data_IF_688715681386
#
_entry.id   IF_688715681386
#
_cell.length_a   1.000
_cell.length_b   1.000
_cell.length_c   1.000
_cell.angle_alpha   90.00
_cell.angle_beta   90.00
_cell.angle_gamma   90.00
#
_symmetry.space_group_name_H-M   'P 1'
#
loop_
_entity.id
_entity.type
_entity.pdbx_description
1 polymer ?
#
# COMPACT_ATOMS: atom_id res chain seq x y z
N UNK A 1 9.33 24.31 46.79
CA UNK A 1 9.45 23.39 45.00
C UNK A 1 7.67 22.90 45.43
N UNK A 2 7.14 23.46 44.31
CA UNK A 2 5.57 23.35 43.93
C UNK A 2 5.29 21.60 44.21
N UNK A 3 4.49 21.55 45.15
CA UNK A 3 3.97 19.89 44.82
C UNK A 3 2.76 19.61 44.06
N UNK A 4 2.51 18.25 43.03
CA UNK A 4 1.62 18.16 42.61
C UNK A 4 0.64 17.78 43.66
N UNK A 5 -0.91 17.77 43.16
CA UNK A 5 -2.19 17.65 44.40
C UNK A 5 -2.38 16.43 43.52
N UNK A 6 -2.56 15.24 44.04
CA UNK A 6 -3.15 14.20 43.89
C UNK A 6 -5.09 14.56 43.89
N UNK A 7 -6.02 14.21 42.89
CA UNK A 7 -7.44 14.23 43.29
C UNK A 7 -7.71 13.04 42.38
N UNK A 8 -7.54 12.05 42.44
CA UNK A 8 -8.15 11.02 42.50
C UNK A 8 -7.59 9.93 43.19
N UNK A 9 -9.00 8.88 43.33
CA UNK A 9 -8.43 7.51 44.11
C UNK A 9 -8.32 6.33 43.18
N UNK A 10 -7.40 5.40 43.72
CA UNK A 10 -7.31 3.96 43.13
C UNK A 10 -6.99 2.63 44.06
N UNK A 11 -6.50 1.61 43.23
CA UNK A 11 -6.89 0.37 44.26
C UNK A 11 -5.51 0.32 45.19
N UNK A 12 -4.42 1.18 44.73
CA UNK A 12 -3.13 1.39 45.59
C UNK A 12 -2.54 2.70 45.31
N UNK A 13 -1.32 3.27 45.60
CA UNK A 13 -0.30 4.17 45.19
C UNK A 13 0.51 3.46 45.09
N UNK A 14 1.67 4.33 44.12
CA UNK A 14 2.69 3.64 44.06
C UNK A 14 3.80 5.29 43.31
N UNK A 15 5.25 5.35 43.87
CA UNK A 15 6.09 5.76 43.26
C UNK A 15 6.24 6.32 41.57
N UNK A 16 5.77 6.79 41.03
CA UNK A 16 5.59 7.02 39.38
C UNK A 16 6.92 6.42 38.95
N UNK A 17 7.98 6.37 39.08
CA UNK A 17 9.19 6.29 38.76
C UNK A 17 9.46 4.08 38.82
N UNK A 18 8.31 3.86 39.70
CA UNK A 18 8.26 2.66 39.58
C UNK A 18 7.56 1.89 38.23
N UNK A 19 6.73 2.82 37.55
CA UNK A 19 5.92 2.80 37.00
C UNK A 19 6.71 2.23 35.70
N UNK A 20 6.74 1.13 34.58
CA UNK A 20 7.60 0.96 33.82
C UNK A 20 6.99 0.67 32.37
N UNK A 21 7.81 1.81 31.50
CA UNK A 21 6.91 1.58 29.68
C UNK A 21 6.37 0.20 29.77
N UNK A 22 5.16 0.15 28.49
CA UNK A 22 5.03 -0.87 28.41
C UNK A 22 4.41 -1.06 26.84
N UNK A 23 4.39 0.21 26.20
CA UNK A 23 3.98 0.58 24.79
C UNK A 23 4.84 0.89 24.43
N UNK A 24 6.46 1.23 23.95
CA UNK A 24 7.21 1.51 23.43
C UNK A 24 7.07 3.11 22.70
N UNK A 25 6.38 2.83 21.24
CA UNK A 25 6.16 3.69 20.46
C UNK A 25 5.16 3.75 19.91
N UNK A 26 4.21 3.19 20.64
CA UNK A 26 3.13 2.80 19.58
C UNK A 26 2.29 4.18 19.55
N UNK A 27 2.40 4.73 20.76
CA UNK A 27 1.50 6.41 20.85
C UNK A 27 2.82 7.36 20.98
N UNK A 28 2.78 8.18 19.98
CA UNK A 28 3.16 9.67 20.67
C UNK A 28 2.39 11.24 21.07
N UNK A 29 3.24 11.92 21.66
CA UNK A 29 2.45 13.04 22.24
C UNK A 29 3.45 13.99 21.68
N UNK A 30 2.97 15.08 20.68
CA UNK A 30 3.46 16.41 20.56
C UNK A 30 4.17 17.32 21.70
N UNK A 31 5.06 17.99 21.59
CA UNK A 31 4.98 19.10 22.28
C UNK A 31 4.26 20.06 23.22
N UNK A 32 3.58 20.61 22.37
CA UNK A 32 2.12 21.60 22.63
C UNK A 32 1.25 21.02 23.19
N UNK A 33 1.36 19.03 23.16
CA UNK A 33 0.05 18.59 23.85
C UNK A 33 0.55 18.06 25.07
N UNK A 34 1.83 18.21 25.08
CA UNK A 34 2.49 17.39 26.10
C UNK A 34 2.45 18.99 27.05
N UNK A 35 2.77 19.93 26.94
CA UNK A 35 2.85 21.27 27.63
C UNK A 35 1.15 21.80 28.34
N UNK A 36 0.26 21.39 27.52
CA UNK A 36 -0.91 21.65 27.65
C UNK A 36 -1.52 20.55 28.68
N UNK A 37 -1.00 19.46 28.89
CA UNK A 37 -1.28 18.30 29.80
C UNK A 37 -0.26 18.38 30.86
N UNK A 38 0.60 19.17 31.14
CA UNK A 38 1.84 19.31 32.01
C UNK A 38 0.64 20.68 33.13
N UNK A 39 0.29 21.66 31.69
CA UNK A 39 -0.37 22.82 32.65
C UNK A 39 -1.79 22.43 33.18
N UNK A 40 -2.47 21.44 32.70
CA UNK A 40 -3.75 20.92 33.18
C UNK A 40 -3.65 20.25 34.55
N UNK A 41 -2.33 19.25 34.62
CA UNK A 41 -2.06 18.85 35.62
C UNK A 41 -1.48 19.55 36.85
N UNK A 42 -0.87 20.64 36.55
CA UNK A 42 -0.63 21.68 37.42
C UNK A 42 -1.99 22.21 38.13
N UNK A 43 -2.53 22.65 36.99
CA UNK A 43 -4.01 23.91 37.79
C UNK A 43 -4.89 22.77 38.02
N UNK A 44 -5.33 21.60 37.88
CA UNK A 44 -6.30 20.73 38.38
C UNK A 44 -6.01 19.66 38.83
N UNK A 45 -4.76 19.35 39.44
CA UNK A 45 -3.70 17.92 39.76
C UNK A 45 -4.09 16.78 38.98
N UNK A 46 -3.60 16.01 39.41
CA UNK A 46 -3.41 14.15 38.92
C UNK A 46 -4.82 14.45 39.15
N UNK A 47 -5.95 13.61 38.15
CA UNK A 47 -7.32 13.87 38.26
C UNK A 47 -7.69 12.26 37.81
N UNK A 48 -6.89 10.86 37.23
CA UNK A 48 -6.97 9.57 37.10
C UNK A 48 -6.19 8.77 37.11
N UNK A 49 -6.63 8.09 37.97
CA UNK A 49 -5.14 6.86 38.11
C UNK A 49 -4.74 5.89 36.93
N UNK A 50 -3.81 5.56 36.98
CA UNK A 50 -3.26 4.77 35.74
C UNK A 50 -3.06 3.48 35.94
N UNK A 51 -3.27 2.77 34.66
CA UNK A 51 -3.82 1.62 34.63
C UNK A 51 -2.91 0.67 34.40
N UNK A 52 -1.84 -0.64 35.52
CA UNK A 52 -0.67 -1.43 35.72
C UNK A 52 -1.14 -2.93 35.41
N UNK A 53 -0.29 -3.67 34.89
CA UNK A 53 0.39 -4.56 35.07
C UNK A 53 1.08 -5.31 36.16
N UNK A 54 0.82 -5.94 36.95
CA UNK A 54 2.53 -6.38 37.99
C UNK A 54 2.39 -8.11 37.01
N UNK A 55 3.68 -7.79 36.64
CA UNK A 55 4.40 -8.88 36.76
C UNK A 55 5.51 -9.50 37.07
N UNK A 56 5.69 -10.22 38.02
CA UNK A 56 6.86 -10.37 39.07
C UNK A 56 6.61 -9.29 39.49
N UNK A 57 8.11 -8.90 40.51
CA UNK A 57 8.22 -7.58 40.64
C UNK A 57 8.26 -6.27 39.92
N UNK A 58 7.81 -6.32 38.43
CA UNK A 58 7.78 -5.37 37.82
C UNK A 58 6.24 -4.47 37.65
N UNK A 59 6.03 -3.30 37.89
CA UNK A 59 4.73 -2.71 37.48
C UNK A 59 4.83 -1.77 36.08
N UNK A 60 3.89 -2.67 35.29
CA UNK A 60 3.67 -2.56 33.89
C UNK A 60 2.95 -1.53 33.22
N UNK A 61 2.82 -0.06 32.81
CA UNK A 61 1.77 0.81 32.59
C UNK A 61 1.09 0.20 31.36
N UNK A 62 0.19 0.32 31.55
CA UNK A 62 -1.09 -0.35 30.16
C UNK A 62 -1.51 0.78 29.56
N UNK A 63 -2.32 1.85 30.89
CA UNK A 63 -2.58 3.05 30.32
C UNK A 63 -2.23 4.24 31.17
N UNK A 64 -1.87 5.19 30.57
CA UNK A 64 -1.48 6.42 31.26
C UNK A 64 0.16 6.95 31.03
N UNK A 65 0.65 6.29 29.40
CA UNK A 65 2.00 6.89 29.09
C UNK A 65 1.70 8.13 29.24
N UNK A 66 0.73 9.00 28.40
CA UNK A 66 1.38 10.47 27.98
C UNK A 66 1.22 11.19 29.49
N UNK A 67 0.72 11.03 30.46
CA UNK A 67 0.82 11.38 32.08
C UNK A 67 1.43 10.34 32.65
N UNK A 68 2.29 9.63 32.37
CA UNK A 68 3.98 9.55 33.13
C UNK A 68 4.61 10.39 32.73
N UNK A 69 4.87 10.63 30.81
CA UNK A 69 5.69 11.02 30.43
C UNK A 69 5.66 12.75 30.90
N UNK A 70 4.16 13.71 30.93
CA UNK A 70 4.07 14.86 31.70
C UNK A 70 4.64 14.76 32.90
N UNK A 71 4.55 13.30 34.25
CA UNK A 71 4.94 13.97 35.38
C UNK A 71 6.30 13.81 35.52
N UNK A 72 7.38 12.78 34.21
CA UNK A 72 8.85 12.80 34.18
C UNK A 72 9.23 14.57 33.93
N UNK A 73 8.41 15.05 33.23
CA UNK A 73 8.91 16.30 32.90
C UNK A 73 9.00 17.39 33.83
N UNK A 74 7.33 17.53 34.17
CA UNK A 74 7.20 18.25 35.50
C UNK A 74 7.99 17.95 36.90
N UNK A 75 8.33 16.39 36.86
CA UNK A 75 9.95 16.59 37.72
C UNK A 75 11.18 17.03 37.64
N UNK A 76 11.77 16.64 35.92
CA UNK A 76 13.08 17.62 35.67
C UNK A 76 12.47 19.16 35.73
N UNK A 77 11.41 19.73 35.66
CA UNK A 77 11.23 20.79 35.83
C UNK A 77 10.87 21.67 37.48
N UNK A 78 11.56 20.62 38.11
CA UNK A 78 11.10 20.80 39.79
C UNK A 78 10.29 20.52 40.34
N UNK A 79 9.41 20.13 39.98
CA UNK A 79 8.21 19.61 40.77
C UNK A 79 8.45 18.44 41.53
N UNK A 80 7.92 18.81 42.68
CA UNK A 80 7.84 16.84 43.92
C UNK A 80 6.53 16.85 43.32
N UNK A 81 6.70 14.98 42.92
CA UNK A 81 5.69 14.45 42.44
C UNK A 81 5.19 13.23 43.89
N UNK A 82 4.46 13.01 44.55
CA UNK A 82 3.46 12.56 45.37
C UNK A 82 3.55 11.03 44.77
N UNK A 83 3.03 9.64 45.76
CA UNK A 83 2.96 8.48 44.99
C UNK A 83 1.35 8.65 44.28
N UNK A 84 1.74 8.20 42.92
CA UNK A 84 0.26 8.48 42.23
C UNK A 84 -0.42 7.47 42.30
N UNK A 85 -1.90 7.39 42.20
CA UNK A 85 -2.68 6.20 42.22
C UNK A 85 -2.82 5.25 41.56
N UNK A 86 -2.85 4.30 41.38
CA UNK A 86 -2.85 2.91 40.14
C UNK A 86 -3.92 2.28 40.55
N UNK A 87 -4.54 1.66 38.96
CA UNK A 87 -5.59 0.59 39.31
C UNK A 87 -4.82 -0.86 38.32
N UNK A 88 -4.98 -1.88 39.01
CA UNK A 88 -4.23 -3.20 38.74
C UNK A 88 -5.19 -4.08 38.05
N UNK A 89 -4.59 -4.76 36.75
CA UNK A 89 -5.18 -5.24 35.94
C UNK A 89 -4.54 -6.46 35.86
N UNK A 90 -5.23 -7.32 35.50
CA UNK A 90 -5.17 -8.95 35.85
C UNK A 90 -4.36 -8.69 34.12
N UNK A 91 -3.41 -10.02 33.86
CA UNK A 91 -3.21 -10.49 32.61
C UNK A 91 -2.41 -11.74 32.89
N UNK A 92 -2.99 -12.77 31.94
CA UNK A 92 -2.15 -13.91 32.23
C UNK A 92 -0.72 -14.12 31.78
N UNK A 93 -0.04 -13.34 30.47
CA UNK A 93 0.78 -13.38 30.35
C UNK A 93 1.04 -11.99 29.19
N UNK A 94 2.40 -11.50 28.84
CA UNK A 94 2.51 -10.69 28.01
C UNK A 94 1.50 -10.49 27.15
N UNK A 95 1.40 -11.65 26.14
CA UNK A 95 0.72 -11.15 25.05
C UNK A 95 -0.59 -10.67 25.80
N UNK A 96 -1.12 -11.38 26.53
CA UNK A 96 -2.63 -11.08 27.27
C UNK A 96 -2.70 -9.43 27.60
N UNK A 97 -1.45 -8.83 27.86
CA UNK A 97 -1.85 -7.48 28.60
C UNK A 97 -1.22 -6.80 27.70
N UNK A 98 -0.81 -6.67 26.33
CA UNK A 98 -0.48 -6.22 25.18
C UNK A 98 -1.76 -5.97 24.39
N UNK A 99 -3.28 -7.52 24.50
CA UNK A 99 -4.19 -7.80 24.07
C UNK A 99 -4.86 -5.96 24.79
N UNK A 100 -4.79 -6.05 26.11
CA UNK A 100 -5.39 -5.05 27.04
C UNK A 100 -5.19 -4.02 26.57
N UNK A 101 -3.99 -3.60 26.75
CA UNK A 101 -3.73 -2.03 26.19
C UNK A 101 -4.22 -1.48 25.42
N UNK A 102 -4.03 -2.33 24.08
CA UNK A 102 -4.91 -1.99 22.83
C UNK A 102 -6.49 -1.88 22.97
N UNK A 103 -7.11 -2.53 23.35
CA UNK A 103 -8.62 -2.18 24.02
C UNK A 103 -8.59 -1.25 24.74
N UNK A 104 -8.12 -0.71 25.83
CA UNK A 104 -8.09 0.15 26.31
C UNK A 104 -7.79 1.59 25.72
N UNK A 105 -6.62 1.53 25.35
CA UNK A 105 -5.77 2.83 24.87
C UNK A 105 -6.70 3.24 23.05
N UNK A 106 -7.15 2.38 22.38
CA UNK A 106 -7.77 2.83 21.13
C UNK A 106 -9.29 3.57 21.24
N UNK A 107 -9.26 4.11 22.55
CA UNK A 107 -10.40 4.66 22.69
C UNK A 107 -10.33 6.22 22.66
N UNK A 108 -8.91 6.60 22.89
CA UNK A 108 -8.23 7.94 23.51
C UNK A 108 -7.11 8.68 22.88
N UNK A 109 -6.06 7.87 21.88
CA UNK A 109 -5.31 8.27 21.54
C UNK A 109 -4.47 8.02 19.56
N UNK A 110 -4.06 8.81 19.12
CA UNK A 110 -3.62 8.41 18.00
C UNK A 110 -2.80 6.92 17.88
N UNK A 111 -2.13 6.07 17.22
CA UNK A 111 -1.39 5.04 17.22
C UNK A 111 -0.36 5.91 16.01
N UNK A 112 1.26 5.15 15.58
CA UNK A 112 2.01 5.26 14.61
C UNK A 112 1.62 4.06 14.51
N UNK A 113 2.20 4.13 12.65
CA UNK A 113 1.96 2.82 12.07
C UNK A 113 3.13 1.84 12.51
N UNK A 114 3.92 2.46 12.77
CA UNK A 114 5.33 1.60 12.79
C UNK A 114 5.42 0.87 14.28
N UNK A 115 4.96 2.01 15.20
CA UNK A 115 4.79 1.34 16.25
C UNK A 115 3.86 0.43 16.81
N UNK A 116 2.67 0.25 15.96
CA UNK A 116 1.63 -0.54 16.00
C UNK A 116 1.87 -1.82 15.40
N UNK A 117 2.29 -1.67 14.09
CA UNK A 117 2.73 -2.91 13.48
C UNK A 117 4.09 -3.65 14.55
N UNK A 118 4.75 -3.00 14.88
CA UNK A 118 5.82 -3.81 16.17
C UNK A 118 5.35 -4.27 17.41
N UNK A 119 4.14 -3.71 17.51
CA UNK A 119 3.35 -3.87 18.88
C UNK A 119 2.33 -5.41 19.24
N UNK A 120 2.00 -5.78 17.43
CA UNK A 120 1.34 -6.41 17.44
C UNK A 120 1.21 -8.04 16.67
N UNK A 121 2.78 -7.30 16.50
CA UNK A 121 3.76 -8.92 15.76
C UNK A 121 3.31 -10.43 16.71
N UNK A 122 3.15 -10.27 17.63
CA UNK A 122 2.81 -11.63 18.23
C UNK A 122 1.51 -11.88 18.96
N UNK A 123 0.52 -11.02 18.94
CA UNK A 123 -0.34 -11.39 18.98
C UNK A 123 -1.80 -11.26 17.91
N UNK A 124 -2.91 -11.94 18.80
CA UNK A 124 -3.95 -12.20 17.42
C UNK A 124 -5.07 -10.86 17.92
N UNK A 125 -6.00 -9.98 17.56
CA UNK A 125 -6.30 -8.90 17.72
C UNK A 125 -7.86 -8.69 16.86
N UNK A 126 -8.72 -9.27 16.91
CA UNK A 126 -10.35 -8.99 16.63
C UNK A 126 -10.02 -7.32 16.52
N UNK A 127 -9.81 -6.36 15.33
CA UNK A 127 -9.94 -5.15 14.95
C UNK A 127 -11.09 -4.42 14.68
N UNK A 128 -12.22 -4.92 15.00
CA UNK A 128 -13.46 -4.81 14.72
C UNK A 128 -14.00 -4.03 16.36
N UNK A 129 -13.20 -4.81 17.27
CA UNK A 129 -13.78 -5.17 18.77
C UNK A 129 -12.75 -3.51 19.36
N UNK A 130 -11.88 -2.97 18.61
CA UNK A 130 -10.93 -1.77 18.81
C UNK A 130 -11.85 -0.54 18.35
N UNK A 131 -12.40 0.12 19.06
CA UNK A 131 -13.12 1.14 18.71
C UNK A 131 -12.06 2.48 18.11
N UNK A 132 -11.66 2.25 17.28
CA UNK A 132 -10.38 2.60 16.29
C UNK A 132 -11.51 4.58 15.57
N UNK A 133 -11.37 5.60 16.52
CA UNK A 133 -12.20 6.87 16.01
C UNK A 133 -11.76 6.28 14.49
N UNK A 134 -13.27 6.65 13.83
CA UNK A 134 -13.71 6.48 12.67
C UNK A 134 -12.65 7.73 11.92
N UNK A 135 -11.86 6.89 10.74
CA UNK A 135 -11.27 7.94 9.62
C UNK A 135 -9.65 7.87 9.76
N UNK A 136 -9.14 6.94 10.70
CA UNK A 136 -7.60 7.05 10.91
C UNK A 136 -6.83 5.73 10.53
N UNK A 137 -7.59 4.59 10.51
CA UNK A 137 -6.69 3.24 10.50
C UNK A 137 -7.92 2.06 9.56
N UNK A 138 -8.05 2.00 8.56
CA UNK A 138 -8.80 0.52 8.50
C UNK A 138 -7.43 -0.55 8.22
N UNK A 139 -7.41 -0.58 9.45
CA UNK A 139 -6.38 -2.41 9.40
C UNK A 139 -7.13 -3.53 8.89
N UNK A 140 -7.00 -4.09 7.72
CA UNK A 140 -7.40 -4.74 7.10
C UNK A 140 -5.71 -5.92 7.08
N UNK A 141 -5.62 -6.62 8.27
CA UNK A 141 -3.99 -7.32 8.52
C UNK A 141 -5.11 -8.63 7.62
N UNK A 142 -4.07 -9.18 7.00
CA UNK A 142 -4.37 -10.37 6.33
C UNK A 142 -4.58 -11.92 8.04
N UNK A 143 -5.46 -12.28 7.69
CA UNK A 143 -5.72 -13.40 8.37
C UNK A 143 -4.85 -14.60 8.24
N UNK A 144 -3.66 -15.03 8.97
CA UNK A 144 -2.83 -16.01 8.05
C UNK A 144 -1.41 -15.41 7.16
N UNK A 145 -0.53 -15.39 8.36
CA UNK A 145 0.59 -15.32 7.39
C UNK A 145 1.30 -17.04 7.16
N UNK A 146 0.23 -17.23 6.41
CA UNK A 146 1.48 -18.10 5.30
C UNK A 146 2.37 -17.40 4.62
N UNK A 147 3.90 -17.40 5.40
CA UNK A 147 5.02 -16.75 4.47
C UNK A 147 4.53 -16.92 2.85
N UNK A 148 3.42 -15.96 2.45
CA UNK A 148 4.38 -15.62 0.72
C UNK A 148 5.61 -15.02 0.68
N UNK A 149 6.76 -15.77 0.74
CA UNK A 149 7.55 -14.83 0.09
C UNK A 149 7.11 -14.51 -0.77
N UNK A 150 7.46 -13.12 -0.80
CA UNK A 150 7.51 -11.90 -1.39
C UNK A 150 8.30 -12.49 -2.88
N UNK A 151 7.18 -12.91 -3.86
CA UNK A 151 8.07 -13.08 -5.19
C UNK A 151 9.04 -12.18 -5.70
N UNK A 152 9.10 -10.79 -5.17
CA UNK A 152 9.70 -9.46 -5.49
C UNK A 152 10.31 -8.63 -4.18
N UNK A 153 11.36 -9.51 -3.74
CA UNK A 153 12.25 -8.94 -2.79
C UNK A 153 13.06 -8.37 -3.91
N UNK A 154 13.73 -7.81 -4.42
CA UNK A 154 14.80 -7.38 -5.25
C UNK A 154 15.65 -6.84 -4.58
N UNK A 155 16.67 -6.76 -4.00
CA UNK A 155 17.81 -6.24 -3.50
C UNK A 155 18.13 -5.12 -4.50
N UNK A 156 18.21 -3.43 -3.40
CA UNK A 156 18.54 -2.50 -3.99
C UNK A 156 20.21 -2.02 -5.14
N UNK A 157 20.57 -3.55 -5.28
CA UNK A 157 22.47 -3.68 -5.33
C UNK A 157 21.79 -4.27 -6.69
N UNK A 158 21.44 -3.98 -7.99
CA UNK A 158 21.48 -5.15 -8.87
C UNK A 158 22.96 -4.52 -9.75
N UNK A 159 23.44 -5.34 -10.24
CA UNK A 159 24.90 -4.88 -11.22
C UNK A 159 24.06 -4.09 -12.76
N UNK A 160 25.08 -3.31 -12.65
CA UNK A 160 24.59 -2.36 -13.64
C UNK A 160 24.97 -2.89 -14.98
N UNK A 161 24.22 -3.35 -16.08
CA UNK A 161 24.41 -4.10 -17.25
C UNK A 161 24.08 -3.42 -18.74
N UNK A 162 22.40 -2.72 -18.12
CA UNK A 162 21.83 -2.15 -19.49
C UNK A 162 22.95 -1.16 -19.68
N UNK A 163 22.41 -0.69 -20.81
CA UNK A 163 22.50 0.67 -21.52
C UNK A 163 21.21 1.40 -22.42
N UNK A 164 21.10 2.79 -22.82
CA UNK A 164 20.17 3.21 -23.88
C UNK A 164 20.48 2.54 -24.98
N UNK A 165 19.33 1.93 -25.12
CA UNK A 165 19.60 1.50 -26.76
C UNK A 165 19.75 -0.08 -26.60
N UNK A 166 19.92 -0.57 -25.54
CA UNK A 166 19.63 -2.42 -25.51
C UNK A 166 18.29 -2.52 -25.63
N UNK A 167 18.41 -3.49 -26.30
CA UNK A 167 17.06 -4.51 -26.38
C UNK A 167 16.25 -6.19 -25.48
N UNK A 168 15.71 -6.29 -24.35
CA UNK A 168 16.05 -7.16 -23.51
C UNK A 168 14.96 -8.07 -24.66
N UNK A 169 15.25 -9.32 -24.19
CA UNK A 169 14.52 -10.34 -24.71
C UNK A 169 13.83 -11.52 -23.39
N UNK A 170 13.09 -11.08 -22.70
CA UNK A 170 12.59 -11.52 -21.12
C UNK A 170 11.25 -12.70 -21.75
N UNK A 171 12.09 -14.52 -21.79
CA UNK A 171 10.89 -15.05 -22.37
C UNK A 171 10.47 -14.53 -23.55
N UNK A 172 9.11 -14.76 -23.82
CA UNK A 172 8.66 -13.99 -24.92
C UNK A 172 7.99 -12.28 -24.97
N UNK A 173 8.61 -11.78 -24.08
CA UNK A 173 8.49 -10.62 -23.86
C UNK A 173 9.65 -9.76 -24.24
N UNK A 174 9.58 -8.66 -24.36
CA UNK A 174 11.24 -7.45 -24.62
C UNK A 174 10.89 -6.25 -24.14
N UNK A 175 11.84 -5.87 -23.48
CA UNK A 175 12.27 -4.44 -22.85
C UNK A 175 13.16 -3.79 -23.84
N UNK A 176 12.76 -2.75 -24.11
CA UNK A 176 14.10 -1.71 -24.82
C UNK A 176 14.39 -1.00 -24.06
N UNK A 177 15.51 -0.39 -23.45
CA UNK A 177 16.00 0.93 -22.79
C UNK A 177 16.22 2.11 -23.51
N UNK A 178 15.26 2.86 -23.49
CA UNK A 178 15.45 3.85 -24.45
C UNK A 178 14.02 4.59 -24.23
N UNK A 179 13.44 6.02 -24.89
CA UNK A 179 12.81 7.22 -24.53
C UNK A 179 11.07 6.56 -25.21
N UNK A 180 10.42 6.76 -24.98
CA UNK A 180 9.20 6.26 -25.38
C UNK A 180 7.87 7.07 -26.45
N UNK A 181 8.70 8.50 -26.52
CA UNK A 181 8.41 9.10 -27.06
C UNK A 181 9.25 9.39 -29.14
N UNK A 182 10.21 8.53 -28.75
CA UNK A 182 11.25 8.28 -30.27
C UNK A 182 10.22 6.89 -30.81
N UNK A 183 9.83 7.47 -31.60
CA UNK A 183 9.06 6.15 -32.54
C UNK A 183 9.83 5.17 -33.10
N UNK A 184 11.22 5.40 -33.41
CA UNK A 184 12.33 4.24 -33.63
C UNK A 184 12.50 3.29 -32.99
N UNK A 185 12.15 3.15 -31.35
CA UNK A 185 12.37 2.75 -30.14
C UNK A 185 11.34 1.71 -30.53
N UNK A 186 9.88 2.04 -30.38
CA UNK A 186 8.89 1.57 -30.52
C UNK A 186 9.15 0.79 -31.47
N UNK A 187 9.55 0.82 -32.97
CA UNK A 187 9.41 0.12 -33.91
C UNK A 187 10.01 -0.89 -33.85
N UNK A 188 11.42 -0.63 -33.30
CA UNK A 188 12.48 -1.77 -32.54
C UNK A 188 11.90 -2.83 -32.03
N UNK A 189 11.06 -2.58 -30.72
CA UNK A 189 10.50 -3.10 -29.83
C UNK A 189 8.96 -3.78 -30.48
N UNK A 190 8.80 -3.77 -31.54
CA UNK A 190 7.65 -4.11 -31.86
C UNK A 190 7.71 -5.45 -32.56
N UNK A 191 9.04 -4.58 -33.88
CA UNK A 191 9.49 -5.74 -35.08
C UNK A 191 8.07 -6.19 -35.72
N UNK A 192 7.09 -5.39 -36.23
CA UNK A 192 6.62 -5.54 -36.80
C UNK A 192 5.09 -5.88 -36.02
N UNK A 193 5.18 -6.30 -35.28
CA UNK A 193 3.92 -6.42 -34.46
C UNK A 193 3.04 -5.38 -34.29
N UNK A 194 1.71 -5.64 -34.00
CA UNK A 194 0.89 -4.75 -33.17
C UNK A 194 0.41 -4.72 -32.25
N UNK A 195 0.68 -4.30 -31.00
CA UNK A 195 -0.38 -4.26 -29.83
C UNK A 195 -1.89 -4.34 -30.28
N UNK A 196 -2.23 -5.13 -29.28
CA UNK A 196 -3.53 -5.10 -28.91
C UNK A 196 -4.24 -4.21 -27.55
N UNK A 197 -3.52 -3.93 -26.75
CA UNK A 197 -3.52 -3.04 -25.63
C UNK A 197 -1.80 -2.17 -25.80
N UNK A 198 -2.78 -0.72 -25.63
CA UNK A 198 -1.82 0.20 -24.75
C UNK A 198 -1.67 0.08 -23.74
N UNK A 199 -0.59 0.68 -22.87
CA UNK A 199 -0.32 1.02 -21.77
C UNK A 199 0.51 2.46 -21.28
N UNK A 200 -0.24 3.01 -20.70
CA UNK A 200 0.28 4.82 -20.16
C UNK A 200 0.40 4.92 -19.14
N UNK A 201 1.28 4.86 -18.03
CA UNK A 201 1.67 4.96 -16.93
C UNK A 201 2.63 6.39 -16.77
N UNK A 202 2.79 7.18 -17.00
CA UNK A 202 3.55 8.00 -17.14
C UNK A 202 4.43 8.67 -16.18
N UNK A 203 5.39 9.40 -15.53
CA UNK A 203 5.76 9.47 -14.59
C UNK A 203 4.85 11.12 -14.17
N UNK A 204 4.91 11.55 -13.35
CA UNK A 204 4.09 12.55 -12.58
C UNK A 204 4.67 13.75 -13.03
N UNK A 205 5.47 14.22 -13.86
CA UNK A 205 6.17 15.61 -14.32
C UNK A 205 6.31 15.41 -15.61
N UNK A 206 5.95 14.74 -16.54
CA UNK A 206 5.30 14.72 -17.79
C UNK A 206 5.01 15.47 -18.26
N UNK A 207 4.80 16.99 -18.81
CA UNK A 207 4.24 17.90 -19.17
C UNK A 207 3.43 17.95 -20.40
N UNK A 208 3.72 16.64 -21.47
CA UNK A 208 3.37 16.49 -22.82
C UNK A 208 2.79 15.29 -22.69
N UNK A 209 1.69 14.76 -21.96
CA UNK A 209 0.97 13.86 -21.83
C UNK A 209 0.27 13.29 -23.41
N UNK A 210 -0.26 14.33 -24.84
CA UNK A 210 -0.38 13.88 -25.72
C UNK A 210 0.89 13.23 -26.82
N UNK A 211 2.01 13.80 -26.34
CA UNK A 211 2.68 13.01 -27.04
C UNK A 211 2.89 11.51 -27.31
N UNK A 212 2.48 10.84 -26.14
CA UNK A 212 3.01 9.84 -25.67
C UNK A 212 1.92 8.75 -25.72
N UNK A 213 0.23 9.02 -25.87
CA UNK A 213 -0.69 8.61 -26.05
C UNK A 213 -0.73 8.18 -27.95
N UNK A 214 -0.89 6.99 -28.43
CA UNK A 214 -0.57 6.77 -29.90
C UNK A 214 -1.93 7.32 -30.68
N UNK A 215 -2.02 7.18 -31.52
CA UNK A 215 -3.19 7.64 -32.65
C UNK A 215 -4.10 6.20 -32.76
N UNK A 216 -5.58 6.59 -32.71
CA UNK A 216 -6.20 5.11 -32.67
C UNK A 216 -6.17 4.04 -33.40
N UNK A 217 -6.00 2.89 -33.43
CA UNK A 217 -5.48 1.76 -34.62
C UNK A 217 -6.62 0.58 -34.51
N UNK A 218 -7.77 0.52 -33.38
CA UNK A 218 -8.86 -0.84 -33.55
C UNK A 218 -8.14 -1.59 -31.96
N UNK A 219 -6.93 -1.13 -31.55
CA UNK A 219 -6.57 -1.64 -30.75
C UNK A 219 -7.15 -0.99 -28.90
N UNK A 220 -6.53 -1.30 -27.87
CA UNK A 220 -7.40 -0.43 -26.58
C UNK A 220 -6.67 0.10 -25.89
N UNK A 221 -6.98 1.22 -25.39
CA UNK A 221 -5.75 1.98 -24.63
C UNK A 221 -6.16 2.00 -23.21
N UNK A 222 -4.89 1.56 -21.81
CA UNK A 222 -5.09 1.76 -20.72
C UNK A 222 -4.34 2.89 -20.34
N UNK A 223 -5.14 3.99 -19.74
CA UNK A 223 -4.11 5.56 -19.35
C UNK A 223 -4.37 5.37 -18.06
N UNK A 224 -3.13 5.52 -16.60
CA UNK A 224 -3.19 5.32 -15.87
C UNK A 224 -3.11 7.00 -15.21
N UNK A 225 -3.71 7.58 -14.70
CA UNK A 225 -3.82 9.28 -13.85
C UNK A 225 -4.18 9.79 -12.71
N UNK A 226 -3.46 10.85 -12.03
CA UNK A 226 -4.14 11.17 -11.08
C UNK A 226 -5.31 12.15 -11.20
N UNK A 227 -5.81 12.84 -10.02
CA UNK A 227 -6.91 14.42 -10.46
C UNK A 227 -6.24 14.92 -11.29
N UNK A 228 -4.84 15.42 -11.59
CA UNK A 228 -4.47 16.87 -11.62
C UNK A 228 -4.01 16.61 -13.16
N UNK A 229 -4.65 15.22 -13.86
CA UNK A 229 -3.71 14.58 -15.07
C UNK A 229 -5.24 14.35 -15.98
N UNK A 230 -6.50 14.17 -14.92
CA UNK A 230 -7.88 13.34 -15.58
C UNK A 230 -8.12 13.72 -16.91
N UNK A 231 -8.38 14.91 -16.58
CA UNK A 231 -8.46 15.97 -17.81
C UNK A 231 -7.74 15.95 -18.80
N UNK A 232 -6.59 16.23 -18.72
CA UNK A 232 -5.64 16.29 -19.78
C UNK A 232 -5.58 14.64 -20.30
N UNK A 233 -5.25 13.57 -19.79
CA UNK A 233 -5.39 12.30 -20.47
C UNK A 233 -7.05 12.21 -21.32
N UNK A 234 -7.78 12.48 -20.83
CA UNK A 234 -8.83 12.07 -21.84
C UNK A 234 -9.23 12.83 -22.48
N UNK A 235 -8.91 14.37 -22.81
CA UNK A 235 -8.92 14.81 -24.21
C UNK A 235 -7.57 14.52 -25.05
N UNK A 236 -6.36 13.93 -24.65
CA UNK A 236 -5.18 13.85 -25.35
C UNK A 236 -5.60 12.40 -26.10
N UNK A 237 -6.41 11.60 -25.24
CA UNK A 237 -6.90 10.22 -25.91
C UNK A 237 -8.15 10.56 -26.82
N UNK A 238 -8.97 11.01 -26.43
CA UNK A 238 -10.18 11.67 -27.36
C UNK A 238 -9.72 12.27 -28.73
N UNK A 239 -8.67 13.42 -28.59
CA UNK A 239 -7.98 14.49 -29.94
C UNK A 239 -7.30 13.14 -30.77
N UNK A 240 -6.97 11.81 -30.33
CA UNK A 240 -6.22 10.46 -31.12
C UNK A 240 -7.18 9.81 -31.51
N UNK A 241 -8.35 10.08 -31.22
CA UNK A 241 -9.87 9.46 -31.92
C UNK A 241 -9.86 7.99 -30.65
N UNK A 242 -10.01 7.80 -29.97
CA UNK A 242 -9.94 6.89 -28.70
C UNK A 242 -11.23 7.87 -27.60
N UNK A 243 -12.19 6.44 -27.66
CA UNK A 243 -13.94 6.51 -27.58
C UNK A 243 -13.49 5.94 -25.79
N UNK A 244 -13.63 7.01 -24.59
CA UNK A 244 -13.86 6.38 -23.32
C UNK A 244 -14.86 5.27 -23.15
N UNK A 245 -14.35 4.31 -22.15
CA UNK A 245 -15.44 3.42 -22.42
C UNK A 245 -15.87 2.76 -20.77
N UNK A 246 -14.67 2.64 -19.89
CA UNK A 246 -14.63 2.83 -18.32
C UNK A 246 -13.44 3.22 -17.84
N UNK A 247 -13.96 3.59 -16.08
CA UNK A 247 -12.57 3.33 -15.47
C UNK A 247 -12.67 2.40 -14.34
N UNK A 248 -11.47 2.47 -13.79
CA UNK A 248 -11.05 1.47 -12.49
C UNK A 248 -10.20 2.09 -11.53
N UNK A 249 -10.82 2.17 -10.15
CA UNK A 249 -10.09 3.19 -8.91
C UNK A 249 -9.44 2.12 -8.49
N UNK A 250 -8.43 2.30 -7.86
CA UNK A 250 -7.71 1.40 -6.88
C UNK A 250 -7.58 2.58 -5.79
N UNK A 251 -8.52 2.38 -4.44
CA UNK A 251 -8.72 2.50 -3.42
C UNK A 251 -7.56 2.03 -2.41
N UNK A 252 -6.16 3.17 -2.14
CA UNK A 252 -5.26 2.62 -1.82
C UNK A 252 -4.86 1.99 0.00
N UNK A 253 -6.20 2.63 0.43
CA UNK A 253 -6.12 2.77 1.72
C UNK A 253 -5.69 3.40 2.65
N UNK A 254 -4.33 4.07 2.29
CA UNK A 254 -3.35 5.02 2.89
C UNK A 254 -3.43 6.21 1.98
N UNK A 255 -3.92 7.75 2.95
CA UNK A 255 -3.41 8.66 2.27
C UNK A 255 -2.26 9.56 2.33
N UNK A 256 -2.47 10.16 1.38
CA UNK A 256 -1.21 11.42 1.12
C UNK A 256 -1.42 12.42 1.38
N UNK A 257 -0.62 12.91 2.29
CA UNK A 257 -0.66 14.67 2.77
C UNK A 257 -0.37 15.60 1.87
N UNK A 258 -1.02 16.16 1.37
CA UNK A 258 -0.17 17.67 0.51
C UNK A 258 -0.98 18.81 1.27
N UNK A 259 -0.14 19.84 1.66
CA UNK A 259 -0.12 20.97 2.10
C UNK A 259 -1.90 21.65 1.20
N UNK A 260 -2.82 22.22 1.96
CA UNK A 260 -4.17 22.71 1.45
C UNK A 260 -4.59 22.30 0.41
N UNK A 261 -5.09 21.05 0.49
CA UNK A 261 -5.40 20.31 -0.50
C UNK A 261 -6.02 19.02 0.48
N UNK A 262 -7.20 18.24 0.37
CA UNK A 262 -8.23 17.16 0.60
C UNK A 262 -6.46 16.17 0.58
N UNK A 263 -6.87 14.93 1.38
CA UNK A 263 -5.75 13.46 1.39
C UNK A 263 -6.30 12.69 0.27
N UNK A 264 -5.47 12.89 -0.73
CA UNK A 264 -5.46 11.63 -1.98
C UNK A 264 -5.13 10.26 -1.41
N UNK A 265 -6.14 9.59 -1.52
CA UNK A 265 -6.26 7.78 -1.45
C UNK A 265 -6.63 7.16 -2.03
N UNK A 266 -6.65 7.25 -3.08
CA UNK A 266 -6.87 6.53 -4.67
C UNK A 266 -5.94 7.36 -6.04
N UNK A 267 -5.82 5.85 -6.44
CA UNK A 267 -5.27 6.06 -8.38
C UNK A 267 -6.25 5.04 -9.03
N UNK A 268 -6.41 6.34 -10.34
CA UNK A 268 -7.18 5.72 -11.22
C UNK A 268 -6.46 5.17 -12.48
N UNK A 269 -7.38 4.64 -13.30
CA UNK A 269 -7.25 4.14 -14.87
C UNK A 269 -8.61 4.35 -16.24
N UNK A 270 -8.27 4.85 -16.48
CA UNK A 270 -9.61 4.48 -17.79
C UNK A 270 -8.95 3.25 -19.01
N UNK A 271 -9.84 3.33 -19.54
CA UNK A 271 -9.73 2.08 -20.69
C UNK A 271 -10.71 2.74 -21.74
N UNK A 272 -9.83 2.87 -22.91
CA UNK A 272 -10.43 3.63 -24.22
C UNK A 272 -10.10 2.65 -25.61
N UNK A 273 -11.75 2.71 -25.88
CA UNK A 273 -11.33 1.25 -27.34
C UNK A 273 -12.96 2.05 -28.19
N UNK A 274 -12.78 1.21 -29.05
CA UNK A 274 -14.53 1.10 -30.08
C UNK A 274 -15.25 -0.32 -29.67
N UNK A 275 -14.04 -0.79 -28.80
CA UNK A 275 -15.37 -1.60 -28.17
C UNK A 275 -15.53 -1.98 -26.88
N UNK A 276 -16.73 -1.46 -26.34
CA UNK A 276 -16.53 -1.49 -24.54
C UNK A 276 -16.53 -3.24 -24.22
N UNK A 277 -16.43 -4.04 -24.93
CA UNK A 277 -16.62 -5.46 -24.06
C UNK A 277 -15.04 -5.39 -23.22
N UNK A 278 -16.19 -5.91 -22.38
CA UNK A 278 -14.87 -6.33 -20.85
C UNK A 278 -15.04 -7.91 -20.63
N UNK A 279 -14.27 -8.47 -20.69
CA UNK A 279 -14.67 -10.02 -20.19
C UNK A 279 -14.30 -9.97 -18.47
N UNK A 280 -15.79 -10.14 -17.83
CA UNK A 280 -16.14 -9.77 -16.74
C UNK A 280 -15.87 -11.34 -15.70
N UNK A 281 -15.84 -12.69 -16.49
CA UNK A 281 -15.65 -13.87 -16.80
C UNK A 281 -14.22 -14.00 -16.00
N UNK A 282 -13.46 -13.20 -16.44
CA UNK A 282 -12.00 -13.68 -16.78
C UNK A 282 -11.42 -12.31 -15.21
N UNK A 283 -11.90 -11.41 -15.81
CA UNK A 283 -11.29 -10.24 -14.51
C UNK A 283 -11.90 -10.56 -13.11
N UNK A 284 -10.90 -11.84 -12.66
CA UNK A 284 -10.92 -12.52 -11.07
C UNK A 284 -9.63 -11.96 -10.24
N UNK A 285 -10.34 -11.76 -8.94
CA UNK A 285 -9.41 -11.30 -7.93
C UNK A 285 -9.35 -12.67 -7.14
N UNK A 286 -8.02 -13.43 -7.46
CA UNK A 286 -7.72 -14.51 -6.44
C UNK A 286 -7.60 -13.94 -4.54
N UNK A 287 -7.91 -14.56 -4.07
CA UNK A 287 -7.93 -14.31 -2.70
C UNK A 287 -8.31 -13.00 -2.27
N UNK A 288 -8.76 -12.21 -2.81
CA UNK A 288 -9.86 -10.99 -2.36
C UNK A 288 -11.05 -11.17 -1.28
N UNK A 289 -10.36 -10.71 -0.01
CA UNK A 289 -11.45 -10.51 0.69
C UNK A 289 -12.04 -9.24 0.45
N UNK A 290 -13.28 -8.89 -0.88
CA UNK A 290 -14.03 -7.91 -1.21
C UNK A 290 -15.20 -7.44 0.29
N UNK A 291 -15.32 -6.35 1.01
CA UNK A 291 -15.93 -6.21 2.06
C UNK A 291 -17.12 -6.52 0.79
N UNK A 292 -18.27 -6.64 1.14
CA UNK A 292 -19.36 -6.93 0.97
C UNK A 292 -19.96 -5.73 -0.05
N UNK A 293 -19.74 -5.36 -1.22
CA UNK A 293 -20.36 -4.76 -1.91
C UNK A 293 -21.87 -4.38 -1.69
N UNK A 294 -22.76 -4.36 -1.04
CA UNK A 294 -24.28 -4.12 -0.82
C UNK A 294 -24.64 -3.88 -2.09
N UNK A 295 -24.94 -5.41 -2.94
CA UNK A 295 -25.74 -5.18 -4.53
C UNK A 295 -26.34 -3.73 -4.91
N UNK A 296 -26.10 -2.54 -5.32
CA UNK A 296 -26.78 -1.85 -5.75
C UNK A 296 -28.09 -2.45 -6.77
N UNK A 297 -29.51 -2.39 -6.22
CA UNK A 297 -30.29 -2.93 -6.72
C UNK A 297 -30.71 -1.47 -7.59
N UNK A 298 -30.85 -2.33 -9.05
CA UNK A 298 -30.81 -1.22 -10.68
C UNK A 298 -32.33 -1.89 -11.03
N UNK A 299 -33.50 -0.85 -11.20
CA UNK A 299 -34.63 -1.10 -11.21
C UNK A 299 -35.22 -2.35 -12.37
N UNK A 300 -33.87 -3.32 -12.67
CA UNK A 300 -34.38 -4.08 -13.73
C UNK A 300 -34.11 -5.66 -13.04
N UNK A 301 -34.32 -6.33 -11.63
CA UNK A 301 -33.94 -7.32 -11.69
C UNK A 301 -32.47 -7.46 -10.57
N UNK A 302 -33.01 -8.56 -9.53
CA UNK A 302 -31.49 -9.37 -8.58
C UNK A 302 -30.63 -9.65 -9.40
N UNK A 303 -29.06 -9.34 -9.45
CA UNK A 303 -28.15 -9.39 -10.23
C UNK A 303 -27.95 -10.32 -8.70
N UNK A 304 -27.99 -11.92 -9.15
CA UNK A 304 -27.74 -12.87 -7.94
C UNK A 304 -25.71 -13.17 -8.33
N UNK A 305 -24.95 -12.31 -7.80
CA UNK A 305 -23.38 -12.40 -7.33
C UNK A 305 -23.15 -13.94 -6.79
N UNK A 306 -22.49 -14.46 -7.38
CA UNK A 306 -21.88 -15.77 -6.44
C UNK A 306 -20.65 -15.87 -6.38
N UNK A 307 -20.27 -15.89 -5.47
CA UNK A 307 -18.64 -16.04 -5.12
C UNK A 307 -18.44 -17.12 -5.89
N UNK A 308 -16.92 -17.25 -6.44
CA UNK A 308 -16.05 -18.39 -6.70
C UNK A 308 -15.19 -18.42 -5.53
N UNK A 309 -15.26 -19.91 -5.13
CA UNK A 309 -14.51 -20.06 -3.46
C UNK A 309 -12.95 -18.95 -3.20
N UNK A 310 -13.44 -18.09 -2.72
CA UNK A 310 -12.35 -16.96 -2.43
C UNK A 310 -11.60 -15.88 -3.67
N UNK A 311 -12.41 -16.39 -4.85
CA UNK A 311 -12.58 -15.21 -5.78
C UNK A 311 -13.61 -13.83 -5.78
N UNK A 312 -12.85 -13.17 -6.49
CA UNK A 312 -14.57 -11.77 -6.68
C UNK A 312 -14.12 -11.42 -7.47
N UNK A 313 -15.00 -11.20 -8.31
CA UNK A 313 -14.79 -10.20 -9.78
C UNK A 313 -14.56 -8.64 -9.39
N UNK A 314 -13.44 -8.45 -10.08
CA UNK A 314 -12.92 -7.15 -10.35
C UNK A 314 -14.70 -5.83 -10.92
N UNK A 315 -14.44 -5.33 -9.46
CA UNK A 315 -15.00 -4.15 -9.69
C UNK A 315 -15.02 -2.81 -9.96
N UNK A 316 -15.20 -1.92 -10.65
CA UNK A 316 -14.96 0.20 -11.07
C UNK A 316 -13.86 0.00 -9.71
N UNK A 317 -14.18 -0.10 -8.37
CA UNK A 317 -13.41 0.11 -7.40
C UNK A 317 -12.67 -0.99 -7.14
N UNK A 318 -11.06 -1.33 -6.99
CA UNK A 318 -10.86 -2.05 -6.11
C UNK A 318 -9.96 -1.36 -4.81
N UNK A 319 -10.19 -2.09 -3.59
CA UNK A 319 -9.84 -1.72 -2.42
C UNK A 319 -8.88 -2.65 -1.33
N UNK A 320 -7.70 -2.19 -1.31
CA UNK A 320 -6.62 -2.93 -0.83
C UNK A 320 -5.37 -1.90 -0.54
N UNK A 321 -4.99 -2.15 1.08
CA UNK A 321 -4.13 -1.98 1.55
C UNK A 321 -2.45 -2.02 0.73
N UNK A 322 -1.41 -0.67 0.63
CA UNK A 322 -0.80 -0.92 -0.43
C UNK A 322 0.60 -2.02 0.82
N UNK A 323 0.44 -1.76 2.45
CA UNK A 323 1.27 -2.74 3.35
C UNK A 323 0.36 -4.06 2.88
N UNK A 324 1.71 -4.61 2.49
CA UNK A 324 1.14 -7.07 2.40
C UNK A 324 1.09 -6.81 0.33
N UNK A 325 1.49 -5.74 -0.22
CA UNK A 325 0.84 -6.24 -1.84
C UNK A 325 2.08 -5.65 -2.43
N UNK A 326 2.35 -6.81 -3.28
CA UNK A 326 3.04 -7.06 -4.35
C UNK A 326 2.96 -5.84 -5.14
N UNK A 327 4.25 -5.05 -5.01
CA UNK A 327 4.01 -3.94 -5.43
C UNK A 327 5.64 -3.40 -6.58
N UNK A 328 6.52 -4.71 -6.78
CA UNK A 328 8.01 -4.84 -6.73
C UNK A 328 8.42 -3.85 -6.14
N UNK A 329 8.45 -3.70 -4.60
CA UNK A 329 9.47 -2.51 -4.14
C UNK A 329 9.51 -1.28 -4.50
N UNK A 330 9.07 -0.69 -5.38
CA UNK A 330 8.18 0.54 -5.78
C UNK A 330 7.46 1.21 -5.27
N UNK A 331 7.32 2.61 -4.24
CA UNK A 331 6.57 3.12 -3.69
C UNK A 331 5.50 3.68 -4.41
N UNK A 332 5.67 3.89 -5.77
CA UNK A 332 4.43 3.82 -6.98
C UNK A 332 3.43 2.81 -7.31
N UNK A 333 4.08 1.71 -7.36
CA UNK A 333 3.71 0.26 -7.81
C UNK A 333 2.40 -0.04 -7.27
N UNK A 334 1.86 -0.22 -8.60
CA UNK A 334 0.40 -0.87 -8.21
C UNK A 334 0.02 -2.62 -8.53
N UNK A 335 -1.09 -2.62 -7.77
CA UNK A 335 -0.94 -4.15 -7.43
C UNK A 335 -0.64 -4.91 -8.61
N UNK A 336 -0.22 -6.28 -8.33
CA UNK A 336 -0.21 -6.96 -8.98
C UNK A 336 -1.51 -7.80 -9.37
N UNK A 337 -2.40 -8.02 -8.28
CA UNK A 337 -3.09 -8.91 -8.85
C UNK A 337 -4.48 -7.56 -9.18
N UNK A 338 -4.50 -6.17 -8.78
CA UNK A 338 -5.53 -5.51 -9.90
C UNK A 338 -5.08 -5.16 -11.20
N UNK A 339 -3.92 -5.17 -11.70
CA UNK A 339 -3.48 -5.42 -12.94
C UNK A 339 -3.48 -6.47 -13.74
N UNK A 340 -3.55 -7.99 -13.39
CA UNK A 340 -4.01 -9.31 -13.79
C UNK A 340 -5.56 -9.02 -13.92
N UNK A 341 -6.13 -8.43 -12.94
CA UNK A 341 -7.75 -8.95 -13.21
C UNK A 341 -8.42 -7.64 -14.55
N UNK A 342 -7.53 -6.26 -14.80
CA UNK A 342 -7.93 -5.32 -15.22
C UNK A 342 -7.84 -6.08 -16.75
N UNK A 343 -6.19 -6.76 -17.12
CA UNK A 343 -5.43 -7.33 -18.36
C UNK A 343 -6.59 -8.54 -18.91
N UNK A 344 -7.18 -9.15 -17.89
CA UNK A 344 -7.82 -10.53 -18.32
C UNK A 344 -9.32 -9.74 -18.56
N UNK A 345 -9.42 -8.65 -18.02
CA UNK A 345 -11.00 -8.63 -18.39
C UNK A 345 -10.86 -7.43 -19.91
N UNK A 346 -9.77 -6.46 -19.97
CA UNK A 346 -9.59 -5.91 -21.00
C UNK A 346 -9.60 -6.64 -21.99
N UNK A 347 -8.77 -7.60 -22.30
CA UNK A 347 -8.29 -9.04 -22.58
C UNK A 347 -7.17 -8.72 -23.84
N UNK A 348 -6.99 -9.16 -25.25
CA UNK A 348 -5.56 -8.79 -25.94
C UNK A 348 -4.69 -9.71 -25.82
N UNK A 349 -3.60 -10.02 -26.85
CA UNK A 349 -2.73 -11.20 -26.48
C UNK A 349 -1.16 -10.10 -26.74
N UNK A 350 -1.58 -9.03 -26.80
CA UNK A 350 -0.06 -8.26 -27.11
C UNK A 350 -0.30 -7.52 -26.29
N UNK A 351 0.89 -6.47 -25.30
CA UNK A 351 0.49 -5.30 -24.57
C UNK A 351 1.81 -4.58 -24.95
N UNK A 352 1.57 -3.38 -24.92
CA UNK A 352 2.53 -2.43 -25.45
C UNK A 352 2.55 -1.34 -24.21
N UNK A 353 3.63 -1.10 -22.98
CA UNK A 353 3.85 -0.78 -21.95
C UNK A 353 4.92 0.72 -22.43
N UNK A 354 4.46 1.43 -22.22
CA UNK A 354 5.23 2.85 -22.52
C UNK A 354 6.12 3.37 -21.32
N UNK A 355 5.71 2.69 -20.06
CA UNK A 355 6.82 3.73 -18.97
C UNK A 355 6.98 2.15 -17.90
N UNK A 356 7.61 0.82 -18.46
CA UNK A 356 8.08 -0.03 -17.68
C UNK A 356 8.18 0.21 -15.97
N UNK A 357 8.65 1.16 -15.58
CA UNK A 357 8.77 1.28 -14.19
C UNK A 357 9.44 0.22 -13.67
N UNK A 358 8.76 -0.44 -12.77
CA UNK A 358 9.61 -1.86 -12.38
C UNK A 358 9.29 -3.11 -12.88
N UNK A 359 8.73 -3.02 -13.95
CA UNK A 359 8.19 -4.42 -14.80
C UNK A 359 6.55 -5.02 -14.66
N UNK A 360 5.75 -4.05 -13.50
CA UNK A 360 4.41 -4.83 -13.09
C UNK A 360 3.87 -5.56 -14.55
N UNK A 361 3.88 -5.16 -15.60
CA UNK A 361 3.01 -5.58 -16.81
C UNK A 361 4.19 -6.77 -17.35
N UNK A 362 5.23 -6.85 -17.43
CA UNK A 362 5.93 -8.06 -17.79
C UNK A 362 5.76 -9.32 -16.87
N UNK A 363 5.57 -8.96 -15.81
CA UNK A 363 5.18 -10.07 -14.91
C UNK A 363 3.92 -10.03 -14.84
N UNK A 364 2.94 -9.07 -15.25
CA UNK A 364 1.58 -9.67 -14.87
C UNK A 364 1.08 -10.51 -16.14
N UNK A 365 1.64 -10.28 -17.47
CA UNK A 365 1.43 -10.59 -18.80
C UNK A 365 2.19 -11.64 -18.57
N UNK A 366 3.37 -12.74 -18.09
CA UNK A 366 3.70 -13.74 -17.97
C UNK A 366 2.75 -14.46 -17.15
N UNK A 367 2.28 -14.15 -16.18
CA UNK A 367 1.16 -14.53 -14.74
C UNK A 367 -0.08 -15.17 -15.85
N UNK A 368 -0.48 -13.91 -16.94
CA UNK A 368 -1.75 -14.77 -17.34
C UNK A 368 -1.48 -14.92 -18.73
N UNK A 369 0.04 -15.41 -18.96
CA UNK A 369 -0.17 -16.02 -20.69
C UNK A 369 -0.31 -15.21 -21.63
N UNK A 370 0.43 -13.68 -21.61
CA UNK A 370 0.44 -12.70 -22.57
C UNK A 370 1.85 -12.31 -22.89
N UNK A 371 1.83 -11.52 -24.05
CA UNK A 371 2.95 -10.94 -24.29
C UNK A 371 2.97 -9.50 -23.87
N UNK A 372 4.15 -8.70 -23.08
CA UNK A 372 4.58 -7.52 -23.25
C UNK A 372 5.43 -6.98 -23.54
N UNK A 373 5.51 -5.90 -24.46
CA UNK A 373 6.30 -5.24 -24.79
C UNK A 373 6.58 -3.93 -23.77
N UNK A 374 7.73 -3.52 -23.52
CA UNK A 374 8.05 -2.47 -22.24
C UNK A 374 8.95 -1.65 -22.89
N UNK A 375 8.69 -0.15 -22.68
CA UNK A 375 10.29 0.49 -23.30
C UNK A 375 10.38 1.25 -21.15
N UNK A 376 11.64 1.61 -20.99
CA UNK A 376 12.28 2.05 -19.80
C UNK A 376 13.23 2.99 -19.98
N UNK A 377 13.40 3.97 -20.07
CA UNK A 377 14.44 5.38 -20.13
C UNK A 377 15.18 4.80 -18.81
N UNK A 378 15.46 4.81 -17.89
CA UNK A 378 16.05 4.18 -16.85
C UNK A 378 16.98 2.82 -16.93
N UNK A 379 18.27 2.94 -17.45
CA UNK A 379 19.04 1.67 -17.36
C UNK A 379 19.38 0.79 -16.30
N UNK A 380 19.00 1.57 -15.14
CA UNK A 380 19.18 0.74 -13.70
C UNK A 380 17.97 0.39 -13.60
N UNK A 381 16.56 0.89 -13.73
CA UNK A 381 15.39 0.14 -13.94
C UNK A 381 15.03 -1.21 -14.99
N UNK A 382 16.08 -1.17 -15.92
CA UNK A 382 15.90 -2.46 -16.80
C UNK A 382 16.75 -3.20 -16.35
N UNK A 383 17.54 -2.60 -15.20
CA UNK A 383 18.18 -3.67 -14.74
C UNK A 383 17.64 -5.02 -13.87
N UNK A 384 16.58 -3.65 -13.35
CA UNK A 384 15.80 -4.03 -11.65
C UNK A 384 14.17 -4.92 -12.71
N UNK A 385 13.82 -4.77 -13.84
CA UNK A 385 13.03 -5.62 -14.23
C UNK A 385 13.63 -6.98 -14.59
N UNK A 386 14.80 -7.10 -15.34
CA UNK A 386 15.13 -8.22 -16.12
C UNK A 386 15.47 -9.14 -14.54
N UNK A 387 15.98 -8.35 -13.53
CA UNK A 387 16.41 -9.41 -11.96
C UNK A 387 15.29 -9.63 -11.60
N UNK A 388 14.16 -9.05 -11.93
CA UNK A 388 12.42 -9.38 -11.22
C UNK A 388 11.98 -10.25 -11.97
N UNK A 389 11.72 -9.88 -13.66
CA UNK A 389 11.44 -11.57 -14.25
C UNK A 389 12.31 -12.64 -13.77
N UNK A 390 13.97 -12.76 -13.61
CA UNK A 390 14.58 -14.29 -13.05
C UNK A 390 13.90 -14.80 -12.16
N UNK A 391 13.70 -13.58 -10.93
CA UNK A 391 13.14 -14.03 -9.50
C UNK A 391 11.95 -14.94 -9.98
N UNK A 392 11.30 -13.98 -10.69
CA UNK A 392 9.91 -14.74 -10.72
C UNK A 392 9.79 -16.01 -11.40
N UNK A 393 10.93 -16.33 -12.74
CA UNK A 393 10.68 -17.37 -13.27
C UNK A 393 11.50 -18.52 -12.31
N UNK A 394 12.92 -18.04 -11.33
CA UNK A 394 12.97 -19.16 -9.65
C UNK A 394 11.81 -19.75 -9.45
N UNK A 395 10.83 -18.61 -8.60
CA UNK A 395 9.79 -19.02 -7.39
C UNK A 395 9.12 -19.85 -8.58
N UNK A 396 8.36 -19.73 -9.70
CA UNK A 396 7.88 -20.64 -10.40
C UNK A 396 8.27 -21.72 -11.34
N UNK A 397 9.60 -22.04 -11.24
CA UNK A 397 10.32 -23.20 -11.62
C UNK A 397 10.12 -23.43 -13.50
N UNK A 398 10.04 -21.93 -13.87
CA UNK A 398 10.11 -21.76 -15.56
C UNK A 398 11.37 -22.02 -16.48
N UNK A 399 11.69 -21.53 -16.94
CA UNK A 399 12.73 -21.64 -18.39
C UNK A 399 12.92 -20.14 -18.38
N UNK A 400 14.08 -19.59 -17.85
CA UNK A 400 14.11 -18.16 -17.88
C UNK A 400 15.36 -17.73 -18.85
N UNK A 401 14.34 -17.56 -20.08
CA UNK A 401 15.37 -17.89 -21.25
C UNK A 401 15.67 -15.84 -21.39
N UNK A 402 16.69 -15.55 -21.33
CA UNK A 402 17.17 -14.34 -21.25
C UNK A 402 18.10 -13.75 -22.63
N UNK A 403 18.17 -12.91 -23.27
CA UNK A 403 18.63 -12.64 -24.23
C UNK A 403 19.04 -10.64 -24.65
N UNK A 404 20.33 -10.29 -24.32
CA UNK A 404 20.28 -9.21 -24.60
C UNK A 404 20.93 -8.59 -26.23
N UNK A 405 20.49 -8.13 -27.13
CA UNK A 405 20.52 -7.42 -28.35
C UNK A 405 20.36 -8.58 -29.08
N UNK A 406 19.97 -9.76 -28.83
CA UNK A 406 19.46 -10.71 -29.59
C UNK A 406 20.66 -11.91 -29.43
N UNK A 407 21.52 -12.00 -28.14
CA UNK A 407 22.59 -12.51 -28.07
C UNK A 407 22.55 -13.26 -26.48
N UNK A 408 22.31 -14.70 -26.44
CA UNK A 408 21.95 -15.17 -24.88
C UNK A 408 22.35 -14.87 -23.47
N UNK A 409 21.76 -14.08 -22.50
CA UNK A 409 22.22 -13.74 -21.78
C UNK A 409 22.69 -14.41 -20.81
N UNK A 410 23.79 -15.07 -20.36
CA UNK A 410 24.31 -15.82 -18.95
C UNK A 410 24.76 -15.12 -17.66
N UNK A 411 23.76 -14.95 -16.95
CA UNK A 411 24.52 -14.21 -15.54
C UNK A 411 25.43 -15.17 -14.97
N UNK A 412 27.12 -14.84 -15.00
CA UNK A 412 28.20 -15.58 -14.40
C UNK A 412 27.67 -15.84 -12.98
#
# INVERSE_FOLDING_TARGET
>A
MAEIIIKCTGTDVIPFRQLKDFQGELKTITDDNLDKLKNSIIKNGFCAPVFVWKNKDKNYLIDGHQRLKALNSLFADGYTIPDIPIVYITADNKKDAKRKLLYISSQYGQFTIEGYADFVLDIDVDFNELRLTDGLFDFSIPADETEVESEDDISEEVQPVTKLGDLWELGNHRLICGDSTNGENINILLAGEVPHVYIIDPPYDIEELYDVIPEHNKSKLIVFWDFKRFATAACAAETKGWEAQYEFIWDCCTSWYTPNRPLARHKACGVFSDDPFFDFDKAIIKDGKQRDAKIVYNTRGECKYTPLDGAVHLSTVFVTNKAGMDTGGNAHGKPIAWLEAIYNGVGGDIYLDYFAGSGASIIVCEKIGKICYSIELDPHNCDIIVERYKNWCNTNKKNCLLKLNGVKYHNE
#
